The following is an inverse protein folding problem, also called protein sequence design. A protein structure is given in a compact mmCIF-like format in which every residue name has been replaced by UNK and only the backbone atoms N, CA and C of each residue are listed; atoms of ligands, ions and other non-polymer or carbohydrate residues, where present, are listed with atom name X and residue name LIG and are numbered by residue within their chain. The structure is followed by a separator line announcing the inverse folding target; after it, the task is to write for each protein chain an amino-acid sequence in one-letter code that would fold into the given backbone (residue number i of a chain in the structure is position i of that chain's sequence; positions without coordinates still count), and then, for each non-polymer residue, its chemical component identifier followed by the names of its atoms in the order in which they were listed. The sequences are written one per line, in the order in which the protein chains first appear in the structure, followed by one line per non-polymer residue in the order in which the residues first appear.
data_IF_291766455077
#
_entry.id   IF_291766455077
#
_cell.length_a   1.000
_cell.length_b   1.000
_cell.length_c   1.000
_cell.angle_alpha   90.00
_cell.angle_beta   90.00
_cell.angle_gamma   90.00
#
_symmetry.space_group_name_H-M   'P 1'
#
loop_
_entity.id
_entity.type
_entity.pdbx_description
1 polymer ?
#
# COMPACT_ATOMS: atom_id res chain seq x y z
N UNK A 1 4.57 38.43 -52.99
CA UNK A 1 6.15 38.31 -52.68
C UNK A 1 6.24 36.89 -52.39
N UNK A 2 6.55 35.81 -52.65
CA UNK A 2 7.09 34.41 -51.90
C UNK A 2 5.94 33.88 -50.61
N UNK A 3 6.30 32.54 -50.47
CA UNK A 3 6.81 31.26 -51.50
C UNK A 3 5.47 30.55 -51.24
N UNK A 4 5.09 29.36 -52.26
CA UNK A 4 5.36 27.90 -52.55
C UNK A 4 5.12 27.05 -51.12
N UNK A 5 3.62 26.37 -50.98
CA UNK A 5 2.91 25.20 -51.19
C UNK A 5 3.79 23.95 -50.52
N UNK A 6 2.77 23.26 -49.81
CA UNK A 6 2.71 21.64 -50.49
C UNK A 6 1.26 20.80 -49.67
N UNK A 7 0.50 21.13 -49.75
CA UNK A 7 -0.64 19.96 -48.91
C UNK A 7 -0.37 19.00 -49.88
N UNK A 8 -0.66 17.90 -49.45
CA UNK A 8 -0.38 16.16 -50.36
C UNK A 8 -1.84 15.41 -49.22
N UNK A 9 -2.52 15.44 -49.99
CA UNK A 9 -4.37 14.43 -49.46
C UNK A 9 -2.96 12.82 -49.51
N UNK A 10 -4.20 12.00 -48.13
CA UNK A 10 -4.50 10.62 -48.40
C UNK A 10 -4.71 10.40 -47.37
N UNK A 11 -6.26 9.86 -47.61
CA UNK A 11 -7.07 8.60 -48.21
C UNK A 11 -7.50 7.86 -47.00
N UNK A 12 -8.76 7.71 -46.60
CA UNK A 12 -9.18 6.39 -45.40
C UNK A 12 -9.26 5.74 -46.10
N UNK A 13 -8.83 4.11 -45.19
CA UNK A 13 -9.23 2.87 -45.59
C UNK A 13 -9.62 2.66 -44.49
N UNK A 14 -10.80 2.15 -44.27
CA UNK A 14 -11.73 0.93 -43.51
C UNK A 14 -11.15 -0.23 -43.85
N UNK A 15 -10.61 -1.25 -42.74
CA UNK A 15 -10.86 -2.95 -43.29
C UNK A 15 -11.29 -3.36 -42.06
N UNK A 16 -13.09 -3.83 -41.82
CA UNK A 16 -13.39 -5.13 -40.99
C UNK A 16 -12.39 -5.96 -41.23
N UNK A 17 -13.22 -7.15 -40.62
CA UNK A 17 -12.76 -8.07 -40.03
C UNK A 17 -13.47 -9.57 -40.98
N UNK A 18 -12.84 -10.31 -41.31
CA UNK A 18 -12.99 -11.88 -41.74
C UNK A 18 -12.39 -12.93 -40.86
N UNK A 19 -13.41 -13.97 -40.32
CA UNK A 19 -14.46 -14.62 -41.26
C UNK A 19 -14.09 -16.00 -40.40
N UNK A 20 -15.10 -16.17 -39.46
CA UNK A 20 -15.01 -17.75 -39.35
C UNK A 20 -15.59 -18.76 -40.41
N UNK A 21 -15.18 -20.11 -40.07
CA UNK A 21 -15.74 -21.81 -40.34
C UNK A 21 -14.72 -22.75 -39.87
N UNK A 22 -15.49 -24.19 -40.06
CA UNK A 22 -14.54 -24.55 -38.87
C UNK A 22 -14.65 -25.94 -39.45
N UNK A 23 -13.15 -27.13 -38.99
CA UNK A 23 -13.56 -28.42 -39.52
C UNK A 23 -13.44 -29.35 -38.08
N UNK A 24 -14.19 -29.91 -38.44
CA UNK A 24 -14.63 -31.59 -37.41
C UNK A 24 -13.60 -32.38 -38.05
N UNK A 25 -12.84 -33.59 -37.30
CA UNK A 25 -12.63 -34.82 -37.29
C UNK A 25 -12.50 -35.86 -36.22
N UNK A 26 -13.19 -36.59 -35.45
CA UNK A 26 -12.67 -38.11 -34.50
C UNK A 26 -11.52 -38.23 -34.90
N UNK A 27 -11.34 -39.24 -33.59
CA UNK A 27 -10.70 -40.58 -33.91
C UNK A 27 -9.84 -40.89 -32.72
N UNK A 28 -10.88 -41.59 -31.59
CA UNK A 28 -10.19 -43.09 -30.64
C UNK A 28 -9.00 -43.17 -29.76
N UNK A 29 -9.11 -43.54 -28.95
CA UNK A 29 -9.18 -44.46 -28.03
C UNK A 29 -7.82 -44.97 -28.22
N UNK A 30 -6.99 -45.38 -27.37
CA UNK A 30 -7.28 -46.12 -25.78
C UNK A 30 -5.89 -46.34 -25.36
N UNK A 31 -5.54 -46.68 -24.05
CA UNK A 31 -4.78 -47.08 -23.09
C UNK A 31 -3.65 -48.18 -22.68
N UNK A 32 -2.51 -48.32 -22.26
CA UNK A 32 -1.77 -49.19 -21.50
C UNK A 32 -0.67 -48.72 -21.32
N UNK A 33 0.05 -49.18 -19.84
CA UNK A 33 0.11 -50.02 -19.06
C UNK A 33 1.48 -50.19 -18.23
N UNK A 34 1.65 -49.79 -16.88
CA UNK A 34 2.45 -50.55 -15.81
C UNK A 34 3.55 -51.41 -16.33
N UNK A 35 4.68 -51.39 -15.71
CA UNK A 35 5.60 -52.43 -15.33
C UNK A 35 6.90 -52.23 -14.54
N UNK A 36 6.69 -52.26 -13.24
CA UNK A 36 7.79 -52.32 -12.62
C UNK A 36 8.93 -53.20 -13.08
N UNK A 37 10.51 -53.26 -12.70
CA UNK A 37 11.29 -54.18 -12.32
C UNK A 37 12.25 -53.66 -11.82
N UNK A 38 13.27 -54.03 -10.47
CA UNK A 38 14.50 -54.17 -9.73
C UNK A 38 15.60 -54.73 -10.32
N UNK A 39 16.50 -53.95 -9.84
CA UNK A 39 18.22 -54.16 -10.00
C UNK A 39 17.99 -55.82 -9.25
N UNK A 40 19.91 -56.08 -9.24
CA UNK A 40 21.29 -55.41 -9.01
C UNK A 40 22.38 -55.88 -9.86
N UNK A 41 23.97 -56.46 -9.15
CA UNK A 41 25.02 -55.70 -9.66
C UNK A 41 26.17 -56.49 -10.19
N UNK A 42 27.16 -55.61 -10.64
CA UNK A 42 28.56 -56.40 -11.08
C UNK A 42 29.79 -56.06 -10.89
N UNK A 43 30.60 -56.17 -9.83
CA UNK A 43 31.94 -56.09 -9.64
C UNK A 43 32.93 -55.11 -10.35
N UNK A 44 33.84 -54.36 -9.08
CA UNK A 44 34.65 -53.70 -9.69
C UNK A 44 36.32 -54.04 -10.24
N UNK A 45 37.08 -53.40 -10.08
CA UNK A 45 38.67 -53.93 -10.05
C UNK A 45 39.53 -53.38 -9.02
N UNK A 46 40.69 -53.75 -8.66
CA UNK A 46 41.77 -53.56 -7.47
C UNK A 46 42.71 -52.84 -8.18
N UNK A 47 43.54 -52.16 -6.98
CA UNK A 47 44.33 -51.11 -7.77
C UNK A 47 45.77 -51.35 -8.16
N UNK A 48 46.35 -50.36 -8.61
CA UNK A 48 47.65 -50.63 -9.37
C UNK A 48 48.66 -48.83 -8.84
N UNK A 49 49.80 -49.33 -7.83
CA UNK A 49 50.92 -48.66 -7.12
C UNK A 49 51.61 -48.41 -8.66
N UNK A 50 52.02 -46.92 -8.88
CA UNK A 50 53.72 -47.16 -9.53
C UNK A 50 53.78 -45.85 -10.23
N UNK A 51 54.83 -45.02 -9.28
CA UNK A 51 56.02 -44.37 -9.58
C UNK A 51 55.71 -43.26 -10.30
N UNK A 52 55.89 -41.60 -9.55
CA UNK A 52 56.47 -40.44 -10.06
C UNK A 52 57.15 -40.16 -10.98
N UNK A 53 56.81 -39.31 -12.10
CA UNK A 53 57.51 -38.26 -12.59
C UNK A 53 57.38 -37.14 -12.17
N UNK A 54 58.17 -35.98 -11.83
CA UNK A 54 57.92 -34.48 -11.49
C UNK A 54 57.99 -34.07 -12.31
N UNK A 55 56.71 -33.25 -13.08
CA UNK A 55 56.50 -32.37 -14.39
C UNK A 55 56.96 -31.02 -13.47
N UNK A 56 57.80 -30.07 -13.09
CA UNK A 56 58.46 -28.75 -13.04
C UNK A 56 57.43 -27.97 -12.85
N UNK A 57 56.26 -27.26 -11.52
CA UNK A 57 55.60 -26.43 -11.68
C UNK A 57 56.30 -25.68 -11.60
N UNK A 58 56.47 -24.73 -12.91
CA UNK A 58 56.41 -22.99 -13.28
C UNK A 58 55.47 -22.05 -12.95
N UNK A 59 56.00 -21.86 -11.48
CA UNK A 59 54.63 -20.98 -10.89
C UNK A 59 54.56 -19.71 -11.69
N UNK A 60 53.32 -19.90 -12.95
CA UNK A 60 52.85 -18.88 -12.91
C UNK A 60 52.27 -17.86 -12.06
N UNK A 61 53.46 -16.88 -11.72
CA UNK A 61 53.15 -15.90 -10.62
C UNK A 61 51.71 -15.25 -10.79
N UNK A 62 50.79 -15.82 -9.98
CA UNK A 62 49.53 -15.23 -10.11
C UNK A 62 49.71 -13.83 -9.50
N UNK A 63 49.35 -12.85 -10.34
CA UNK A 63 48.90 -11.42 -10.11
C UNK A 63 48.12 -11.46 -9.55
N UNK A 64 47.88 -11.11 -7.83
CA UNK A 64 47.57 -11.00 -6.72
C UNK A 64 45.88 -10.25 -6.94
N UNK A 65 44.82 -11.27 -7.36
CA UNK A 65 43.72 -10.43 -7.06
C UNK A 65 43.26 -9.49 -6.27
N UNK A 66 43.51 -8.02 -6.52
CA UNK A 66 43.73 -6.91 -5.98
C UNK A 66 42.08 -6.74 -5.17
N UNK A 67 41.90 -8.05 -4.89
CA UNK A 67 40.68 -7.08 -4.37
C UNK A 67 39.96 -8.18 -3.39
N UNK A 68 39.93 -8.34 -2.20
CA UNK A 68 39.45 -9.30 -0.90
C UNK A 68 38.63 -9.49 -0.58
N UNK A 69 37.88 -8.45 -1.17
CA UNK A 69 36.20 -8.36 -1.08
C UNK A 69 35.34 -7.58 -2.24
N UNK A 70 34.00 -8.20 -2.43
CA UNK A 70 33.19 -7.98 -3.19
C UNK A 70 33.63 -5.98 -3.78
N UNK A 71 33.41 -6.16 -4.94
CA UNK A 71 33.36 -4.81 -5.64
C UNK A 71 31.63 -3.92 -5.29
N UNK A 72 31.85 -3.39 -4.49
CA UNK A 72 30.34 -2.39 -3.84
C UNK A 72 29.88 -2.23 -4.66
N UNK A 73 30.50 -2.06 -5.90
CA UNK A 73 29.52 -1.47 -7.20
C UNK A 73 28.73 -2.62 -8.02
N UNK A 74 29.38 -3.67 -7.90
CA UNK A 74 29.09 -5.29 -8.60
C UNK A 74 28.06 -5.59 -7.66
N UNK A 75 27.95 -5.79 -6.02
CA UNK A 75 27.28 -6.14 -5.20
C UNK A 75 25.96 -5.14 -5.21
N UNK A 76 26.06 -4.21 -5.52
CA UNK A 76 24.72 -3.15 -5.56
C UNK A 76 23.93 -3.55 -6.78
N UNK A 77 24.79 -3.44 -8.17
CA UNK A 77 24.39 -4.04 -9.30
C UNK A 77 23.42 -5.45 -9.30
N UNK A 78 24.42 -6.37 -8.80
CA UNK A 78 23.70 -7.76 -8.11
C UNK A 78 22.43 -7.83 -7.49
N UNK A 79 22.17 -7.04 -6.09
CA UNK A 79 21.04 -6.29 -5.32
C UNK A 79 20.40 -6.15 -6.09
N UNK A 80 20.45 -4.96 -7.00
CA UNK A 80 19.06 -4.77 -7.65
C UNK A 80 18.62 -5.68 -8.54
N UNK A 81 19.34 -6.34 -9.59
CA UNK A 81 19.05 -7.49 -10.01
C UNK A 81 18.35 -8.32 -9.62
N UNK A 82 18.59 -9.00 -8.28
CA UNK A 82 17.83 -9.84 -7.56
C UNK A 82 16.90 -9.37 -6.96
N UNK A 83 16.34 -7.84 -6.44
CA UNK A 83 15.24 -7.09 -6.12
C UNK A 83 14.72 -7.03 -7.57
N UNK A 84 14.72 -6.84 -8.21
CA UNK A 84 13.76 -6.83 -9.67
C UNK A 84 13.08 -8.08 -10.04
N UNK A 85 14.15 -9.46 -10.06
CA UNK A 85 13.77 -10.75 -9.96
C UNK A 85 13.30 -11.21 -9.21
N UNK A 86 13.56 -11.03 -7.95
CA UNK A 86 11.84 -11.23 -6.38
C UNK A 86 10.60 -10.30 -6.96
N UNK A 87 11.01 -8.83 -7.18
CA UNK A 87 9.60 -8.36 -7.46
C UNK A 87 8.90 -9.08 -8.87
N UNK A 88 9.46 -9.14 -9.64
CA UNK A 88 9.01 -9.92 -10.75
C UNK A 88 8.22 -11.77 -10.56
N UNK A 89 9.08 -12.58 -9.65
CA UNK A 89 8.74 -13.63 -9.20
C UNK A 89 7.44 -13.47 -8.21
N UNK A 90 7.76 -12.74 -7.22
CA UNK A 90 6.30 -12.10 -6.58
C UNK A 90 4.96 -11.91 -7.24
N UNK A 91 5.34 -10.90 -8.41
CA UNK A 91 4.55 -10.48 -9.40
C UNK A 91 3.54 -11.84 -9.82
N UNK A 92 4.39 -12.93 -11.00
CA UNK A 92 4.17 -13.88 -11.06
C UNK A 92 3.58 -15.15 -9.82
N UNK A 93 3.71 -14.86 -9.02
CA UNK A 93 2.87 -15.98 -8.13
C UNK A 93 2.08 -15.24 -7.76
N UNK A 94 1.58 -14.34 -7.53
CA UNK A 94 0.31 -13.36 -6.99
C UNK A 94 -0.43 -13.72 -8.27
N UNK A 95 -0.24 -13.51 -9.84
CA UNK A 95 -1.12 -13.60 -10.70
C UNK A 95 -1.31 -15.00 -10.89
N UNK A 96 -0.54 -15.94 -10.51
CA UNK A 96 -1.18 -17.49 -10.34
C UNK A 96 -2.01 -17.72 -9.22
N UNK A 97 -1.66 -16.94 -8.25
CA UNK A 97 -2.52 -17.29 -6.66
C UNK A 97 -4.12 -16.45 -6.97
N UNK A 98 -4.62 -15.41 -7.51
CA UNK A 98 -4.96 -14.44 -8.40
C UNK A 98 -6.02 -15.24 -9.21
N UNK A 99 -5.45 -15.92 -9.88
CA UNK A 99 -5.96 -16.72 -11.20
C UNK A 99 -6.38 -17.65 -10.85
N UNK A 100 -5.43 -18.60 -9.55
CA UNK A 100 -6.30 -20.42 -9.46
C UNK A 100 -7.36 -19.63 -8.38
N UNK A 101 -7.57 -18.68 -7.32
CA UNK A 101 -8.58 -17.89 -6.92
C UNK A 101 -9.71 -17.67 -7.63
N UNK A 102 -10.08 -17.33 -8.95
CA UNK A 102 -10.17 -16.72 -9.31
C UNK A 102 -11.79 -17.34 -9.82
N UNK A 103 -12.89 -16.74 -9.06
CA UNK A 103 -14.53 -16.91 -8.64
C UNK A 103 -15.00 -16.93 -10.46
N UNK A 104 -15.40 -17.67 -10.67
CA UNK A 104 -16.04 -17.73 -12.27
C UNK A 104 -17.83 -18.20 -12.67
N UNK A 105 -18.66 -17.95 -11.28
CA UNK A 105 -19.59 -18.53 -11.79
C UNK A 105 -20.44 -17.47 -11.89
N UNK A 106 -20.96 -17.58 -12.53
CA UNK A 106 -22.33 -16.93 -13.54
C UNK A 106 -23.06 -16.30 -12.15
N UNK A 107 -23.82 -16.92 -11.54
CA UNK A 107 -24.74 -16.04 -11.11
C UNK A 107 -23.95 -15.18 -10.01
N UNK A 108 -22.72 -15.17 -9.37
CA UNK A 108 -21.92 -13.83 -8.83
C UNK A 108 -21.45 -13.22 -9.62
N UNK A 109 -20.96 -13.31 -10.75
CA UNK A 109 -20.50 -12.61 -11.62
C UNK A 109 -22.07 -11.82 -12.27
N UNK A 110 -23.25 -11.99 -12.51
CA UNK A 110 -24.09 -11.64 -13.12
C UNK A 110 -24.95 -10.53 -11.56
N UNK A 111 -24.86 -10.87 -10.60
CA UNK A 111 -25.24 -10.10 -9.15
C UNK A 111 -23.98 -9.15 -9.38
N UNK A 112 -22.97 -9.21 -9.71
CA UNK A 112 -21.76 -8.04 -9.45
C UNK A 112 -21.71 -6.98 -10.34
N UNK A 113 -22.17 -7.44 -11.70
CA UNK A 113 -22.53 -6.37 -12.69
C UNK A 113 -23.79 -5.84 -13.00
N UNK A 114 -24.79 -5.94 -11.96
CA UNK A 114 -25.66 -5.74 -11.93
C UNK A 114 -25.69 -4.97 -10.49
N UNK A 115 -24.93 -4.92 -9.59
CA UNK A 115 -24.30 -3.40 -8.68
C UNK A 115 -23.28 -2.79 -8.98
N UNK A 116 -22.61 -3.01 -10.33
CA UNK A 116 -21.38 -1.98 -10.80
C UNK A 116 -22.21 -1.26 -11.45
N UNK A 117 -23.21 -1.64 -12.53
CA UNK A 117 -24.13 -0.75 -13.02
C UNK A 117 -25.18 0.21 -12.07
N UNK A 118 -25.79 -0.16 -10.93
CA UNK A 118 -26.21 0.54 -10.32
C UNK A 118 -25.13 1.76 -9.68
N UNK A 119 -23.81 1.22 -9.24
CA UNK A 119 -23.35 2.24 -9.14
C UNK A 119 -22.48 3.05 -9.37
N UNK A 120 -22.41 2.32 -10.83
CA UNK A 120 -21.51 3.26 -12.11
C UNK A 120 -23.14 4.36 -12.35
N UNK A 121 -24.11 3.92 -12.60
CA UNK A 121 -25.31 4.95 -12.66
C UNK A 121 -25.61 6.51 -11.67
N UNK A 122 -24.95 5.69 -10.47
CA UNK A 122 -25.32 6.48 -9.25
C UNK A 122 -23.95 7.39 -9.94
N UNK A 123 -22.82 7.01 -9.87
CA UNK A 123 -21.49 8.04 -9.91
C UNK A 123 -21.54 8.67 -11.31
N UNK A 124 -22.15 8.76 -12.30
CA UNK A 124 -22.61 9.20 -13.66
C UNK A 124 -23.48 10.73 -13.17
N UNK A 125 -24.72 9.67 -12.52
CA UNK A 125 -25.54 11.16 -11.98
C UNK A 125 -25.29 12.06 -11.20
N UNK A 126 -24.46 11.65 -10.79
CA UNK A 126 -23.34 12.79 -9.82
C UNK A 126 -22.60 13.56 -10.18
N UNK A 127 -21.63 12.59 -11.19
CA UNK A 127 -20.73 13.73 -12.18
C UNK A 127 -21.13 14.49 -12.80
N UNK A 128 -22.33 13.94 -13.48
CA UNK A 128 -23.10 14.88 -14.43
C UNK A 128 -23.78 16.27 -13.64
N UNK A 129 -24.21 15.92 -12.66
CA UNK A 129 -24.93 17.11 -11.65
C UNK A 129 -23.64 18.15 -11.40
N UNK A 130 -22.26 17.46 -10.80
CA UNK A 130 -20.92 17.97 -10.54
C UNK A 130 -20.88 18.81 -11.60
N UNK A 131 -20.86 18.88 -12.66
CA UNK A 131 -20.30 19.09 -13.92
C UNK A 131 -21.43 20.42 -14.62
N UNK A 132 -22.31 19.97 -14.41
CA UNK A 132 -24.06 20.90 -14.52
C UNK A 132 -24.02 22.00 -13.65
N UNK A 133 -23.48 21.72 -11.89
CA UNK A 133 -23.58 22.96 -11.10
C UNK A 133 -22.06 23.52 -10.90
N UNK A 134 -20.61 23.02 -12.24
CA UNK A 134 -19.53 23.27 -12.52
C UNK A 134 -19.52 24.64 -13.27
N UNK A 135 -20.58 24.54 -14.65
CA UNK A 135 -20.64 24.83 -15.28
C UNK A 135 -21.97 25.98 -14.81
N UNK A 136 -22.83 25.85 -14.32
CA UNK A 136 -23.35 26.98 -13.84
C UNK A 136 -22.79 27.76 -12.56
N UNK A 137 -21.86 27.32 -12.04
CA UNK A 137 -20.73 28.86 -11.57
C UNK A 137 -19.98 29.31 -12.10
N UNK A 138 -19.60 28.61 -13.11
CA UNK A 138 -18.57 29.91 -14.19
C UNK A 138 -19.51 30.19 -15.08
N UNK A 139 -21.02 30.37 -15.19
CA UNK A 139 -21.52 31.16 -15.61
C UNK A 139 -21.98 32.25 -14.73
N UNK A 140 -22.21 31.52 -13.90
CA UNK A 140 -22.65 32.82 -12.42
C UNK A 140 -21.45 33.60 -11.99
N UNK A 141 -20.64 33.23 -12.19
CA UNK A 141 -18.93 33.72 -11.85
C UNK A 141 -18.75 35.07 -13.04
N UNK A 142 -18.81 34.60 -14.15
CA UNK A 142 -18.99 35.70 -15.58
C UNK A 142 -19.93 36.34 -15.65
N UNK A 143 -21.44 36.28 -14.96
CA UNK A 143 -22.06 37.52 -15.00
C UNK A 143 -21.70 38.28 -13.91
N UNK A 144 -21.27 37.48 -12.77
CA UNK A 144 -20.99 38.07 -11.13
C UNK A 144 -19.64 39.55 -11.63
N UNK A 145 -19.18 38.92 -13.13
CA UNK A 145 -17.61 39.70 -12.75
C UNK A 145 -17.98 41.16 -14.22
N UNK A 146 -19.72 40.90 -14.75
CA UNK A 146 -20.17 41.91 -15.88
C UNK A 146 -21.21 42.50 -14.58
N UNK A 147 -21.03 42.94 -14.15
CA UNK A 147 -22.23 44.17 -13.05
C UNK A 147 -21.53 45.20 -11.91
N UNK A 148 -21.58 46.14 -13.12
CA UNK A 148 -21.49 47.40 -12.04
C UNK A 148 -22.66 47.26 -11.32
N UNK A 149 -23.28 47.97 -10.22
CA UNK A 149 -24.43 47.86 -9.13
C UNK A 149 -25.65 48.07 -10.65
N UNK A 150 -26.20 47.12 -11.15
CA UNK A 150 -27.33 47.59 -11.66
C UNK A 150 -28.36 47.00 -10.42
N UNK A 151 -28.89 48.16 -9.71
CA UNK A 151 -29.87 48.68 -8.99
C UNK A 151 -30.79 47.09 -9.48
N UNK A 152 -31.54 46.47 -8.90
CA UNK A 152 -32.61 45.26 -8.86
C UNK A 152 -33.85 46.64 -8.73
N UNK A 153 -34.09 46.69 -9.93
CA UNK A 153 -35.82 46.71 -10.26
C UNK A 153 -36.43 46.04 -9.44
N UNK A 154 -36.68 45.75 -8.27
CA UNK A 154 -37.82 45.38 -7.83
C UNK A 154 -39.35 45.61 -8.49
N UNK A 155 -39.64 44.37 -9.68
CA UNK A 155 -41.25 44.68 -10.05
C UNK A 155 -41.76 45.24 -9.02
N UNK A 156 -42.56 46.30 -9.13
CA UNK A 156 -43.82 46.45 -8.16
C UNK A 156 -44.61 45.54 -7.56
N UNK A 157 -44.36 44.75 -6.93
CA UNK A 157 -45.33 43.75 -6.44
C UNK A 157 -46.14 44.67 -5.94
N UNK A 158 -47.27 43.90 -6.89
CA UNK A 158 -49.38 44.93 -6.34
C UNK A 158 -48.94 44.44 -4.86
N UNK A 159 -49.53 45.59 -4.10
CA UNK A 159 -49.92 45.17 -2.87
C UNK A 159 -50.82 43.46 -2.64
N UNK A 160 -51.51 43.24 -3.43
CA UNK A 160 -52.57 41.86 -3.60
C UNK A 160 -51.60 40.97 -3.27
N UNK A 161 -50.10 40.69 -4.37
CA UNK A 161 -49.56 39.56 -4.50
C UNK A 161 -48.63 39.66 -3.56
N UNK A 162 -48.15 40.54 -2.94
CA UNK A 162 -47.53 40.51 -1.45
C UNK A 162 -48.38 39.90 -0.35
N UNK A 163 -49.70 40.23 -0.38
CA UNK A 163 -51.11 39.67 0.63
C UNK A 163 -51.15 38.23 0.90
N UNK A 164 -51.02 38.18 -1.08
CA UNK A 164 -50.72 36.28 -1.13
C UNK A 164 -49.80 35.32 -1.05
N UNK A 165 -48.53 36.27 -1.33
CA UNK A 165 -47.75 35.85 -0.67
C UNK A 165 -47.20 35.68 0.70
N UNK A 166 -47.95 36.46 1.90
CA UNK A 166 -48.09 36.34 3.15
C UNK A 166 -49.02 35.30 3.62
N UNK A 167 -50.34 34.98 2.69
CA UNK A 167 -51.39 34.57 2.95
C UNK A 167 -50.57 33.19 3.08
N UNK A 168 -49.97 32.70 1.85
CA UNK A 168 -49.04 31.64 1.55
C UNK A 168 -48.15 30.93 2.32
N UNK A 169 -47.04 32.02 3.09
CA UNK A 169 -46.33 31.50 4.00
C UNK A 169 -47.18 31.61 5.31
N UNK A 170 -48.20 32.25 5.62
CA UNK A 170 -49.05 32.06 6.81
C UNK A 170 -49.62 30.36 6.41
N UNK A 171 -50.13 30.09 5.84
CA UNK A 171 -51.10 29.11 5.10
C UNK A 171 -49.96 27.73 5.24
N UNK A 172 -48.60 27.98 5.15
CA UNK A 172 -47.41 27.00 5.15
C UNK A 172 -46.69 27.00 6.65
N UNK A 173 -47.03 28.18 7.58
CA UNK A 173 -46.58 28.22 9.21
C UNK A 173 -47.98 27.60 9.85
N UNK A 174 -49.19 27.65 9.29
CA UNK A 174 -50.41 27.38 9.98
C UNK A 174 -51.47 26.07 9.85
N UNK A 175 -50.46 25.62 8.29
CA UNK A 175 -50.50 23.92 8.34
C UNK A 175 -49.69 23.24 9.59
N UNK A 176 -50.61 22.53 10.55
CA UNK A 176 -50.39 21.80 11.74
C UNK A 176 -48.97 20.89 11.23
N UNK A 177 -48.14 21.43 12.09
CA UNK A 177 -47.09 20.47 11.95
C UNK A 177 -47.91 19.48 13.22
N UNK A 178 -47.62 17.61 12.23
CA UNK A 178 -48.13 16.85 13.31
C UNK A 178 -47.32 16.62 14.50
N UNK A 179 -47.00 17.75 15.46
CA UNK A 179 -46.15 17.86 16.19
C UNK A 179 -47.23 18.40 17.62
N UNK A 180 -48.02 17.44 18.25
CA UNK A 180 -48.27 17.41 19.43
C UNK A 180 -49.30 15.97 19.64
N UNK A 181 -48.88 14.92 19.38
CA UNK A 181 -49.01 13.43 19.57
C UNK A 181 -47.89 13.08 20.60
N UNK A 182 -48.47 13.27 21.95
CA UNK A 182 -47.91 12.60 22.76
C UNK A 182 -46.33 12.77 22.89
N UNK A 183 -45.78 13.20 24.09
CA UNK A 183 -44.13 13.62 24.60
C UNK A 183 -43.84 12.26 24.43
N UNK A 184 -42.99 12.18 23.28
CA UNK A 184 -42.47 10.63 22.97
C UNK A 184 -41.43 10.29 24.39
N UNK A 185 -40.84 9.08 24.27
CA UNK A 185 -40.31 8.50 25.39
C UNK A 185 -38.87 9.11 25.00
N UNK A 186 -38.89 9.96 24.27
CA UNK A 186 -37.46 10.83 23.91
C UNK A 186 -37.56 12.37 25.02
N UNK A 187 -38.76 12.67 25.62
CA UNK A 187 -38.71 13.63 26.30
C UNK A 187 -38.81 13.38 27.83
N UNK A 188 -39.10 11.96 27.86
CA UNK A 188 -38.51 11.35 29.60
C UNK A 188 -36.83 11.31 29.71
N UNK A 189 -36.39 11.75 30.46
CA UNK A 189 -34.50 11.30 30.43
C UNK A 189 -34.71 9.30 30.84
N UNK A 190 -33.93 9.30 30.19
CA UNK A 190 -33.91 7.79 29.94
C UNK A 190 -32.87 7.27 31.44
N UNK A 191 -33.58 6.26 31.86
CA UNK A 191 -32.44 6.03 33.47
C UNK A 191 -31.39 4.98 32.85
N UNK A 192 -30.02 5.54 32.84
CA UNK A 192 -29.35 4.62 32.06
C UNK A 192 -29.01 3.29 32.82
N UNK A 193 -29.28 2.00 32.14
CA UNK A 193 -29.17 0.63 32.35
C UNK A 193 -27.49 0.48 32.99
N UNK A 194 -27.21 0.57 34.71
CA UNK A 194 -26.60 0.39 35.05
C UNK A 194 -25.78 -0.97 34.54
N UNK A 195 -25.86 -1.87 33.72
CA UNK A 195 -25.34 -3.09 32.97
C UNK A 195 -24.53 -2.48 31.54
N UNK A 196 -24.98 -1.28 31.55
CA UNK A 196 -23.95 -0.87 29.88
C UNK A 196 -23.34 0.06 30.71
N UNK A 197 -22.11 -0.80 30.81
CA UNK A 197 -20.41 -0.07 31.48
C UNK A 197 -20.73 0.80 30.18
N UNK A 198 -20.47 2.29 30.79
CA UNK A 198 -20.11 3.35 29.81
C UNK A 198 -18.53 3.12 29.97
N UNK A 199 -18.13 3.12 28.75
CA UNK A 199 -16.86 3.26 28.45
C UNK A 199 -15.88 4.29 29.13
N UNK A 200 -15.58 3.45 30.27
CA UNK A 200 -14.71 4.26 31.04
C UNK A 200 -13.92 5.69 29.65
N UNK A 201 -13.54 6.48 30.44
CA UNK A 201 -12.68 7.62 29.30
C UNK A 201 -11.21 7.33 29.06
N UNK A 202 -10.98 6.25 28.61
CA UNK A 202 -10.00 6.07 28.00
C UNK A 202 -9.94 4.47 26.86
N UNK A 203 -11.48 3.83 27.17
CA UNK A 203 -11.30 2.96 26.01
C UNK A 203 -12.08 3.26 24.39
N UNK A 204 -10.83 3.13 23.51
CA UNK A 204 -10.90 3.58 22.34
C UNK A 204 -11.95 2.38 21.57
N UNK A 205 -12.84 3.22 20.90
CA UNK A 205 -13.72 2.51 20.12
C UNK A 205 -13.42 2.18 18.92
N UNK A 206 -12.55 0.88 18.66
CA UNK A 206 -12.70 0.37 17.25
C UNK A 206 -13.73 0.39 16.71
N UNK A 207 -14.28 0.91 16.31
CA UNK A 207 -15.53 0.61 15.21
C UNK A 207 -15.18 0.04 13.85
N UNK A 208 -13.96 -0.07 13.44
CA UNK A 208 -13.67 -0.74 12.09
C UNK A 208 -12.36 -1.12 12.79
N UNK A 209 -12.46 -2.32 11.14
CA UNK A 209 -11.38 -3.36 11.87
C UNK A 209 -9.48 -2.40 11.75
N UNK A 210 -9.77 -1.84 10.77
CA UNK A 210 -8.93 -0.86 10.73
C UNK A 210 -8.37 -0.15 12.05
N UNK A 211 -9.39 0.00 12.67
CA UNK A 211 -9.06 1.17 14.18
C UNK A 211 -8.78 -0.17 15.09
N UNK A 212 -9.51 -1.22 14.97
CA UNK A 212 -9.28 -2.09 16.12
C UNK A 212 -7.91 -2.71 15.81
N UNK A 213 -7.11 -2.65 14.88
CA UNK A 213 -5.57 -2.96 14.46
C UNK A 213 -4.21 -1.83 14.59
N UNK A 214 -5.07 -0.04 14.94
CA UNK A 214 -4.47 1.04 15.27
C UNK A 214 -4.66 0.92 16.82
N UNK A 215 -5.50 0.14 17.34
CA UNK A 215 -5.44 0.22 18.63
C UNK A 215 -4.88 -0.99 19.73
N UNK A 216 -4.99 -2.15 18.42
CA UNK A 216 -3.89 -3.45 19.42
C UNK A 216 -2.66 -3.34 19.03
N UNK A 217 -2.32 -2.69 17.82
CA UNK A 217 -0.88 -2.57 17.27
C UNK A 217 -0.73 -1.35 18.60
N UNK A 218 0.27 -1.94 19.43
CA UNK A 218 1.68 -1.62 20.26
C UNK A 218 2.28 -0.74 19.01
N UNK A 219 2.57 0.46 18.79
CA UNK A 219 2.91 0.91 17.55
C UNK A 219 4.36 0.89 18.04
N UNK A 220 4.91 -0.03 17.30
CA UNK A 220 6.46 -0.63 16.92
C UNK A 220 7.24 0.64 16.76
N UNK A 221 7.18 1.64 17.56
CA UNK A 221 8.17 2.78 17.60
C UNK A 221 8.99 2.47 16.43
N UNK A 222 8.44 3.15 15.43
CA UNK A 222 9.05 2.61 13.97
C UNK A 222 10.14 1.74 14.16
N UNK A 223 9.80 0.32 13.87
CA UNK A 223 10.80 -0.47 14.62
C UNK A 223 12.12 -0.33 13.33
N UNK A 224 13.19 -0.24 13.76
CA UNK A 224 13.92 0.82 13.05
C UNK A 224 15.05 -0.29 12.42
N UNK A 225 15.00 -0.40 11.07
CA UNK A 225 15.61 -1.10 9.84
C UNK A 225 17.01 -1.66 10.20
N UNK A 226 17.55 -0.35 10.41
CA UNK A 226 19.44 -0.45 10.58
C UNK A 226 19.77 -0.03 12.09
N UNK A 227 19.99 -1.22 13.28
CA UNK A 227 20.48 -1.13 14.18
C UNK A 227 21.65 -0.69 14.15
N UNK A 228 22.67 -1.17 13.55
CA UNK A 228 24.19 -0.73 13.00
C UNK A 228 23.95 0.76 12.68
N UNK A 229 23.25 1.52 12.07
CA UNK A 229 23.62 2.76 12.24
C UNK A 229 23.76 3.30 13.30
N UNK A 230 22.42 3.16 14.09
CA UNK A 230 22.43 4.05 15.61
C UNK A 230 23.18 3.61 16.71
N UNK A 231 23.70 2.68 16.24
CA UNK A 231 24.95 1.76 17.49
C UNK A 231 26.21 2.70 18.12
N UNK A 232 26.38 3.41 16.74
CA UNK A 232 26.80 4.80 17.23
C UNK A 232 26.65 6.25 17.36
N UNK A 233 25.52 6.00 17.42
CA UNK A 233 24.98 7.42 18.08
C UNK A 233 24.50 7.08 19.22
N UNK A 234 23.77 6.06 19.25
CA UNK A 234 23.43 5.71 21.23
C UNK A 234 24.56 5.16 21.70
N UNK A 235 25.28 4.76 21.54
CA UNK A 235 26.86 4.50 21.95
C UNK A 235 27.23 6.08 22.69
N UNK A 236 27.76 7.03 21.55
CA UNK A 236 27.87 8.34 21.90
C UNK A 236 27.09 8.97 22.86
N UNK A 237 25.88 9.47 22.73
CA UNK A 237 25.37 9.91 23.77
C UNK A 237 25.18 9.16 24.60
N UNK A 238 25.12 7.86 25.25
CA UNK A 238 25.71 7.27 26.71
C UNK A 238 26.99 7.67 26.52
N UNK A 239 28.21 7.55 26.36
CA UNK A 239 29.05 7.67 26.75
C UNK A 239 29.13 9.16 27.30
N UNK A 240 28.44 9.87 26.83
CA UNK A 240 28.41 11.54 27.06
C UNK A 240 28.03 11.15 28.08
N UNK A 241 27.03 10.61 28.94
CA UNK A 241 26.14 10.70 29.91
C UNK A 241 26.61 10.05 31.10
N UNK A 242 27.36 8.75 30.70
CA UNK A 242 27.55 7.88 32.08
C UNK A 242 29.50 8.16 32.29
N UNK A 243 30.12 8.91 31.29
CA UNK A 243 31.47 8.84 31.81
C UNK A 243 31.76 9.98 32.79
N UNK A 244 30.95 11.40 32.68
CA UNK A 244 31.24 12.01 34.25
C UNK A 244 31.09 11.00 35.13
N UNK A 245 30.19 10.69 35.25
CA UNK A 245 29.54 9.36 36.24
C UNK A 245 30.88 8.76 36.80
N UNK A 246 31.16 7.69 36.01
CA UNK A 246 32.15 7.08 35.89
C UNK A 246 33.29 7.54 36.43
N UNK A 247 34.01 8.68 36.01
CA UNK A 247 34.78 9.75 36.47
C UNK A 247 35.06 9.96 38.08
N UNK A 248 33.54 10.49 38.51
CA UNK A 248 33.34 10.64 39.94
C UNK A 248 33.08 9.32 40.74
N UNK A 249 33.38 8.07 40.33
CA UNK A 249 32.81 7.36 40.90
C UNK A 249 34.38 6.58 41.07
N UNK A 250 35.54 6.56 40.11
CA UNK A 250 36.92 6.24 39.63
C UNK A 250 37.62 7.55 39.51
N UNK A 251 37.67 8.19 40.55
CA UNK A 251 38.64 9.01 39.59
C UNK A 251 40.23 8.69 39.61
N UNK A 252 41.13 7.76 40.32
CA UNK A 252 41.93 6.87 40.18
C UNK A 252 42.56 5.98 38.75
N UNK A 253 41.18 6.34 37.98
CA UNK A 253 41.38 5.20 36.68
C UNK A 253 41.54 5.76 35.65
N UNK A 254 42.51 4.90 34.47
CA UNK A 254 42.76 6.26 33.61
C UNK A 254 41.22 5.81 32.56
N UNK A 255 41.45 6.63 31.54
CA UNK A 255 40.21 7.05 30.91
C UNK A 255 40.39 5.54 29.87
N UNK A 256 41.10 5.17 29.57
CA UNK A 256 40.79 3.96 28.69
C UNK A 256 40.30 2.73 29.51
N UNK A 257 40.60 2.63 30.56
CA UNK A 257 39.91 1.74 31.65
C UNK A 257 38.74 2.44 32.24
N UNK A 258 38.39 3.46 32.14
CA UNK A 258 36.56 4.13 32.28
C UNK A 258 35.85 3.57 30.76
N UNK A 259 36.47 3.82 29.88
CA UNK A 259 36.05 3.27 28.69
C UNK A 259 36.13 2.04 28.86
N UNK A 260 36.40 1.19 28.74
CA UNK A 260 36.15 -0.37 28.66
C UNK A 260 35.08 -0.79 29.57
N UNK A 261 35.35 -0.08 31.14
CA UNK A 261 33.72 -0.56 32.14
C UNK A 261 32.88 -0.05 31.19
N UNK A 262 32.41 1.54 30.82
CA UNK A 262 31.30 1.96 30.27
C UNK A 262 31.14 0.83 28.86
N UNK A 263 31.66 0.58 28.29
CA UNK A 263 31.61 -0.76 27.02
C UNK A 263 30.91 -2.02 27.40
N UNK A 264 31.54 -2.36 28.89
CA UNK A 264 30.74 -3.42 29.29
C UNK A 264 29.35 -3.04 30.08
N UNK A 265 28.98 -1.99 30.34
CA UNK A 265 27.67 -1.63 30.56
C UNK A 265 26.96 -1.54 29.62
N UNK A 266 27.74 -0.44 28.52
CA UNK A 266 26.48 -0.63 27.14
C UNK A 266 26.56 -1.84 27.17
N UNK A 267 27.02 -2.99 26.77
CA UNK A 267 26.37 -3.94 25.96
C UNK A 267 25.44 -4.85 26.98
N UNK A 268 25.25 -4.02 28.48
CA UNK A 268 24.27 -4.32 29.31
C UNK A 268 22.93 -3.77 29.18
N UNK A 269 23.56 -2.41 28.80
CA UNK A 269 22.05 -1.44 28.85
C UNK A 269 20.77 -1.39 27.82
N UNK A 270 19.93 -1.37 28.52
CA UNK A 270 18.51 -1.21 27.34
C UNK A 270 18.71 -0.36 26.21
N UNK A 271 19.08 0.68 26.51
CA UNK A 271 20.21 1.86 25.33
C UNK A 271 20.35 1.59 24.54
N UNK A 272 21.17 0.04 24.31
CA UNK A 272 22.15 -0.45 23.15
C UNK A 272 21.11 -1.40 22.48
N UNK A 273 20.62 -0.71 20.90
CA UNK A 273 19.79 -0.72 20.20
C UNK A 273 19.76 -2.53 19.21
N UNK A 274 21.08 -3.41 19.93
CA UNK A 274 21.14 -4.56 19.75
C UNK A 274 20.49 -5.29 20.95
N UNK A 275 20.07 -5.16 22.17
CA UNK A 275 19.66 -5.60 23.11
C UNK A 275 17.77 -5.32 22.90
N UNK A 276 17.25 -4.27 21.91
CA UNK A 276 16.23 -4.05 21.26
C UNK A 276 15.66 -4.93 21.14
N UNK A 277 14.24 -5.52 20.53
CA UNK A 277 14.22 -5.96 19.45
C UNK A 277 13.73 -5.43 17.88
N UNK A 278 14.58 -6.17 17.05
CA UNK A 278 14.80 -5.31 15.94
C UNK A 278 14.13 -5.84 15.07
N UNK A 279 13.20 -5.55 14.27
CA UNK A 279 12.66 -6.36 12.87
C UNK A 279 13.47 -6.76 11.71
N UNK A 280 13.55 -7.72 11.38
CA UNK A 280 14.31 -8.00 10.27
C UNK A 280 14.04 -7.16 8.76
N UNK A 281 15.46 -6.75 8.24
CA UNK A 281 15.00 -5.67 7.31
C UNK A 281 13.78 -6.17 6.23
N UNK A 282 13.66 -7.73 5.66
CA UNK A 282 12.85 -8.20 4.54
C UNK A 282 10.93 -8.54 5.19
N UNK A 283 11.12 -8.00 6.63
CA UNK A 283 9.41 -7.79 6.61
C UNK A 283 8.64 -7.12 5.86
N UNK A 284 7.22 -7.69 5.51
CA UNK A 284 6.72 -6.68 4.68
C UNK A 284 5.90 -5.43 5.75
N UNK A 285 5.99 -4.28 5.33
CA UNK A 285 5.34 -3.17 5.98
C UNK A 285 3.80 -3.99 6.03
#
# INVERSE_FOLDING_TARGET
MGCSETEALLTTVSRAPAGAMPISRSGRLRPRGIASCSRPPTSGPAPEQLTGLGVTELAFRGMPKKFQGENTKSAAARARRAEAKAVADAKKQKELEDAYWKDEDKHVMRKEQRKEEKEKRRLEQLERKKEAQRLLEEEDSRLKGSKAPRVATSSKVTRTQIEETLRRDHQHKEAPDPAEKAKSHLEVPLEENVNRRLLEEGSVEARTIEDAIAVLSVAEEAADRHPERRMRAAFTAFEEAQLPRLKQENPNMRLSQLKQMLKKEWLRSPDNPMNQRTVPFNTPK
#
